data_IF_928324039409
#
_entry.id   IF_928324039409
#
_cell.length_a   1.000
_cell.length_b   1.000
_cell.length_c   1.000
_cell.angle_alpha   90.00
_cell.angle_beta   90.00
_cell.angle_gamma   90.00
#
_symmetry.space_group_name_H-M   'P 1'
#
loop_
_entity.id
_entity.type
_entity.pdbx_description
1 polymer ?
#
# COMPACT_ATOMS: atom_id res chain seq x y z
N UNK A 1 -1.82 26.10 -11.67
CA UNK A 1 -1.04 25.20 -11.30
C UNK A 1 -0.19 24.52 -12.19
N UNK A 2 1.18 24.76 -12.06
CA UNK A 2 2.37 24.14 -12.63
C UNK A 2 2.88 22.73 -11.95
N UNK A 3 2.13 21.84 -12.77
CA UNK A 3 1.89 20.54 -11.56
C UNK A 3 3.46 19.89 -11.92
N UNK A 4 4.29 20.18 -12.62
CA UNK A 4 5.77 19.87 -12.63
C UNK A 4 6.78 20.99 -11.58
N UNK A 5 6.42 22.06 -11.20
CA UNK A 5 6.79 22.78 -10.44
C UNK A 5 6.62 22.04 -9.04
N UNK A 6 5.30 22.26 -8.73
CA UNK A 6 4.74 21.91 -7.34
C UNK A 6 5.47 20.66 -7.24
N UNK A 7 5.29 19.86 -7.94
CA UNK A 7 6.23 18.26 -7.57
C UNK A 7 7.75 18.64 -7.46
N UNK A 8 8.55 19.27 -8.10
CA UNK A 8 9.76 19.72 -7.98
C UNK A 8 9.72 20.56 -6.55
N UNK A 9 9.19 21.18 -5.79
CA UNK A 9 9.20 21.91 -4.38
C UNK A 9 8.35 20.70 -3.59
N UNK A 10 7.39 19.95 -3.57
CA UNK A 10 7.51 19.01 -3.07
C UNK A 10 8.57 17.99 -2.81
N UNK A 11 9.57 17.51 -3.70
CA UNK A 11 10.33 16.69 -3.74
C UNK A 11 11.35 17.46 -3.17
N UNK A 12 11.87 18.82 -2.87
CA UNK A 12 12.69 19.58 -2.44
C UNK A 12 12.50 19.50 -0.46
N UNK A 13 10.92 19.72 -0.16
CA UNK A 13 10.54 19.93 0.73
C UNK A 13 10.51 18.44 1.36
N UNK A 14 10.41 17.28 0.81
CA UNK A 14 10.74 15.86 1.45
C UNK A 14 12.16 15.79 1.16
N UNK A 15 13.15 16.23 0.65
CA UNK A 15 14.25 15.90 1.25
C UNK A 15 14.76 16.76 1.93
N UNK A 16 14.45 17.81 2.73
CA UNK A 16 15.08 18.82 3.61
C UNK A 16 14.59 17.85 5.02
N UNK A 17 13.13 17.63 4.91
CA UNK A 17 12.63 17.10 6.03
C UNK A 17 13.69 15.44 6.27
N UNK A 18 14.52 14.86 5.35
CA UNK A 18 15.35 14.20 5.61
C UNK A 18 16.77 14.58 6.01
N UNK A 19 16.83 15.52 5.60
CA UNK A 19 18.32 16.00 6.04
C UNK A 19 19.37 16.18 7.49
N UNK A 20 19.95 15.80 7.27
CA UNK A 20 21.06 15.23 8.22
C UNK A 20 21.80 16.65 8.77
N UNK A 21 22.17 17.35 7.53
CA UNK A 21 22.86 18.13 7.30
C UNK A 21 22.28 19.67 7.92
N UNK A 22 20.88 20.00 7.31
CA UNK A 22 20.22 21.11 7.67
C UNK A 22 19.91 21.02 9.29
N UNK A 23 19.65 22.41 9.87
CA UNK A 23 19.57 22.89 11.21
C UNK A 23 18.09 22.03 11.50
N UNK A 24 18.19 21.68 12.86
CA UNK A 24 16.96 20.49 13.23
C UNK A 24 15.52 21.12 13.05
N UNK A 25 15.59 22.28 13.60
CA UNK A 25 13.98 23.00 13.54
C UNK A 25 13.42 22.93 12.36
N UNK A 26 14.41 23.38 11.34
CA UNK A 26 14.03 23.22 9.78
C UNK A 26 13.43 21.67 9.17
N UNK A 27 13.87 20.79 9.87
CA UNK A 27 13.88 19.45 9.69
C UNK A 27 12.78 19.22 9.93
N UNK A 28 12.54 19.51 11.53
CA UNK A 28 11.53 19.13 12.06
C UNK A 28 9.62 19.94 11.74
N UNK A 29 10.37 21.23 11.17
CA UNK A 29 8.80 21.78 10.43
C UNK A 29 8.71 21.37 8.77
N UNK A 30 9.73 20.68 8.45
CA UNK A 30 9.69 19.71 6.95
C UNK A 30 8.97 18.65 7.03
N UNK A 31 8.97 17.95 8.29
CA UNK A 31 8.36 16.66 8.33
C UNK A 31 6.98 17.22 8.89
N UNK A 32 6.60 17.95 9.40
CA UNK A 32 5.47 18.23 9.57
C UNK A 32 4.53 19.17 8.42
N UNK A 33 5.28 19.43 7.35
CA UNK A 33 4.57 19.47 6.19
C UNK A 33 4.32 18.72 4.81
N UNK A 34 5.60 18.02 4.83
CA UNK A 34 5.62 16.89 3.47
C UNK A 34 4.53 16.13 3.28
N UNK A 35 3.65 15.15 4.29
CA UNK A 35 2.75 14.68 4.19
C UNK A 35 1.34 15.80 3.65
N UNK A 36 1.15 16.76 4.55
CA UNK A 36 -0.21 17.41 4.01
C UNK A 36 -0.12 18.23 2.38
N UNK A 37 1.41 18.87 2.62
CA UNK A 37 1.56 19.04 0.89
C UNK A 37 1.66 17.74 -0.07
N UNK A 38 1.76 16.77 -0.12
CA UNK A 38 1.63 15.36 -0.85
C UNK A 38 0.04 15.44 -1.02
N UNK A 39 -0.95 15.27 -0.01
CA UNK A 39 -2.08 15.15 -0.20
C UNK A 39 -2.86 16.24 -0.54
N UNK A 40 -2.55 17.30 -0.84
CA UNK A 40 -3.16 18.56 -1.45
C UNK A 40 -2.42 18.40 -3.23
N UNK A 41 -1.08 17.87 -3.42
CA UNK A 41 -0.99 17.98 -4.73
C UNK A 41 -1.98 16.66 -5.46
N UNK A 42 -2.02 15.37 -5.01
CA UNK A 42 -2.34 14.30 -5.33
C UNK A 42 -3.75 14.63 -5.56
N UNK A 43 -4.87 15.65 -4.47
CA UNK A 43 -5.84 15.75 -4.64
C UNK A 43 -6.09 17.05 -6.11
N UNK A 44 -5.33 18.08 -6.21
CA UNK A 44 -5.36 18.71 -7.59
C UNK A 44 -5.07 17.66 -8.54
N UNK A 45 -4.19 17.43 -8.59
CA UNK A 45 -4.15 16.25 -9.98
C UNK A 45 -5.52 15.51 -10.15
N UNK A 46 -6.27 15.12 -8.94
CA UNK A 46 -7.30 13.78 -9.32
C UNK A 46 -8.36 15.12 -9.72
N UNK A 47 -8.40 16.17 -9.52
CA UNK A 47 -9.41 17.46 -9.31
C UNK A 47 -9.31 18.27 -10.55
N UNK A 48 -8.05 18.10 -11.35
CA UNK A 48 -7.45 18.29 -12.97
C UNK A 48 -8.21 17.31 -13.84
N UNK A 49 -7.86 15.55 -13.44
CA UNK A 49 -8.04 14.78 -14.07
C UNK A 49 -9.42 14.75 -14.10
N UNK A 50 -10.63 14.97 -13.22
CA UNK A 50 -11.88 14.84 -13.40
C UNK A 50 -12.31 16.05 -14.16
N UNK A 51 -12.14 17.51 -14.04
CA UNK A 51 -11.82 18.51 -15.09
C UNK A 51 -11.76 18.47 -16.13
N UNK A 52 -10.90 17.57 -16.49
CA UNK A 52 -10.19 17.21 -18.13
C UNK A 52 -11.84 16.08 -18.37
N UNK A 53 -11.86 15.10 -17.53
CA UNK A 53 -12.95 14.17 -17.98
C UNK A 53 -14.68 14.88 -18.10
N UNK A 54 -14.39 15.96 -17.45
CA UNK A 54 -15.74 16.69 -17.67
C UNK A 54 -15.84 17.51 -18.79
N UNK A 55 -14.92 18.21 -19.27
CA UNK A 55 -14.96 19.19 -21.04
C UNK A 55 -14.34 18.50 -21.87
N UNK A 56 -13.28 17.61 -21.42
CA UNK A 56 -12.85 17.38 -23.11
C UNK A 56 -13.33 15.37 -23.34
N UNK A 57 -14.01 15.10 -22.53
CA UNK A 57 -14.66 13.19 -22.76
C UNK A 57 -13.17 12.44 -22.69
N UNK A 58 -12.17 13.44 -21.83
CA UNK A 58 -11.03 12.19 -21.11
C UNK A 58 -11.29 11.37 -20.26
N UNK A 59 -12.20 10.41 -20.59
CA UNK A 59 -13.08 9.42 -20.02
C UNK A 59 -11.58 8.90 -18.67
N UNK A 60 -12.01 7.81 -17.91
CA UNK A 60 -11.63 7.06 -16.76
C UNK A 60 -11.12 5.40 -18.01
N UNK A 61 -11.55 5.44 -18.81
CA UNK A 61 -11.30 4.67 -20.02
C UNK A 61 -9.48 5.38 -20.44
N UNK A 62 -9.46 6.41 -21.00
CA UNK A 62 -8.01 6.84 -21.57
C UNK A 62 -7.18 6.65 -20.55
N UNK A 63 -7.62 7.19 -19.21
CA UNK A 63 -6.54 6.94 -18.43
C UNK A 63 -6.24 5.38 -17.74
N UNK A 64 -6.82 4.31 -17.69
CA UNK A 64 -6.83 3.46 -17.75
C UNK A 64 -6.13 2.26 -18.52
N UNK A 65 -5.64 2.75 -19.66
CA UNK A 65 -4.36 2.54 -20.55
C UNK A 65 -3.13 2.41 -19.99
N UNK A 66 -2.81 3.07 -18.86
CA UNK A 66 -1.78 3.60 -18.00
C UNK A 66 -1.61 2.06 -17.64
N UNK A 67 0.11 2.06 -17.41
CA UNK A 67 0.46 0.68 -16.29
C UNK A 67 0.05 1.59 -14.84
N UNK A 68 -1.38 0.44 -14.31
CA UNK A 68 -1.55 0.18 -12.80
C UNK A 68 -0.37 -0.37 -11.63
N UNK A 69 0.41 -1.02 -12.37
CA UNK A 69 1.40 -1.82 -11.58
C UNK A 69 3.13 -0.84 -11.48
N UNK A 70 3.41 -0.59 -10.38
CA UNK A 70 4.86 -0.49 -10.23
C UNK A 70 5.81 -2.13 -9.58
N UNK A 71 7.07 -1.98 -9.93
CA UNK A 71 7.92 -3.01 -9.02
C UNK A 71 8.80 -2.12 -7.65
N UNK A 72 8.80 -2.91 -6.88
CA UNK A 72 9.33 -2.67 -5.62
C UNK A 72 10.82 -4.21 -5.45
N UNK A 73 11.84 -3.55 -4.89
CA UNK A 73 12.95 -4.63 -5.09
C UNK A 73 12.51 -5.45 -3.65
N UNK A 74 12.47 -5.02 -2.97
CA UNK A 74 12.01 -5.13 -1.30
C UNK A 74 10.39 -5.90 -1.56
N UNK A 75 9.72 -5.85 -1.98
CA UNK A 75 7.81 -6.46 -1.95
C UNK A 75 7.35 -7.03 -2.77
N UNK A 76 7.86 -6.80 -4.68
CA UNK A 76 7.98 -7.35 -5.88
C UNK A 76 6.52 -5.99 -6.38
N UNK A 77 5.54 -6.56 -7.25
CA UNK A 77 4.48 -6.20 -8.17
C UNK A 77 3.88 -5.58 -6.81
N UNK A 78 3.58 -4.39 -7.34
CA UNK A 78 2.47 -3.58 -6.47
C UNK A 78 1.74 -2.53 -7.00
N UNK A 79 0.25 -2.41 -6.65
CA UNK A 79 -0.20 -1.35 -6.97
C UNK A 79 0.01 0.19 -6.15
N UNK A 80 -0.16 1.43 -6.60
CA UNK A 80 0.38 2.23 -5.96
C UNK A 80 -1.39 3.37 -6.13
N UNK A 81 -1.46 3.39 -4.68
CA UNK A 81 -2.67 4.45 -4.50
C UNK A 81 -2.02 5.61 -3.88
N UNK A 82 -2.57 6.75 -4.25
CA UNK A 82 -2.56 8.37 -3.87
C UNK A 82 -2.41 8.26 -2.08
N UNK A 83 -1.82 8.82 -1.14
CA UNK A 83 -1.59 8.88 -0.03
C UNK A 83 -2.82 9.67 0.35
N UNK A 84 -3.53 10.73 -0.21
CA UNK A 84 -5.00 11.31 0.04
C UNK A 84 -5.72 10.18 0.34
N UNK A 85 -5.56 9.00 -0.09
CA UNK A 85 -6.37 7.73 0.60
C UNK A 85 -6.25 6.93 1.81
N UNK A 86 -4.77 7.70 2.55
CA UNK A 86 -4.49 7.00 3.47
C UNK A 86 -5.28 7.95 4.75
N UNK A 87 -5.56 6.96 5.57
CA UNK A 87 -5.76 7.68 6.86
C UNK A 87 -4.91 7.55 8.24
N UNK A 88 -3.42 8.62 7.87
CA UNK A 88 -2.51 8.71 8.91
C UNK A 88 -3.09 8.63 10.67
N UNK A 89 -2.15 8.05 10.70
CA UNK A 89 -1.89 7.16 12.53
C UNK A 89 -1.01 9.18 13.26
N UNK A 90 -0.89 9.38 14.28
CA UNK A 90 0.05 10.34 14.42
C UNK A 90 1.55 10.48 14.50
N UNK A 91 1.57 8.90 14.05
CA UNK A 91 3.32 8.26 14.37
C UNK A 91 3.24 8.66 12.63
N UNK A 92 2.54 7.77 12.25
CA UNK A 92 3.02 7.69 10.49
C UNK A 92 2.90 8.66 9.41
N UNK A 93 2.43 9.84 9.92
CA UNK A 93 1.99 11.14 8.81
C UNK A 93 3.07 11.69 8.11
N UNK A 94 3.82 11.84 9.66
CA UNK A 94 5.46 12.50 9.30
C UNK A 94 6.06 11.77 8.81
N UNK A 95 6.22 10.74 9.23
CA UNK A 95 7.19 9.80 9.26
C UNK A 95 6.83 8.63 8.19
N UNK A 96 5.83 8.62 7.34
CA UNK A 96 5.47 7.45 6.30
C UNK A 96 6.22 6.93 5.42
N UNK A 97 6.57 5.76 5.49
CA UNK A 97 7.65 4.77 4.58
C UNK A 97 7.41 5.57 2.92
N UNK A 98 6.23 6.49 2.59
CA UNK A 98 6.36 6.79 1.29
C UNK A 98 7.01 8.02 1.31
N UNK A 99 7.20 8.54 2.15
CA UNK A 99 8.42 9.56 1.90
C UNK A 99 9.84 9.11 2.05
N UNK A 100 10.16 7.95 2.08
CA UNK A 100 11.38 7.31 1.90
C UNK A 100 12.11 6.45 0.91
N UNK A 101 12.35 7.08 -0.03
CA UNK A 101 12.85 7.28 -1.35
C UNK A 101 12.20 5.98 -2.64
N UNK A 102 11.13 5.68 -2.66
CA UNK A 102 10.12 4.78 -2.63
C UNK A 102 9.36 5.73 -3.75
N UNK A 103 9.47 6.99 -3.15
CA UNK A 103 8.92 8.41 -4.01
C UNK A 103 9.99 9.07 -5.23
N UNK A 104 11.05 8.51 -5.70
CA UNK A 104 12.26 9.26 -5.67
C UNK A 104 12.20 9.73 -6.85
N UNK A 105 10.58 9.28 -7.75
CA UNK A 105 10.34 9.66 -9.11
C UNK A 105 8.87 10.00 -9.12
N UNK A 106 9.12 11.69 -9.93
CA UNK A 106 7.78 12.33 -9.57
C UNK A 106 6.08 11.20 -10.52
N UNK A 107 6.79 10.26 -11.75
CA UNK A 107 5.58 9.25 -11.57
C UNK A 107 4.90 8.32 -11.08
N UNK A 108 5.80 8.01 -10.15
CA UNK A 108 4.97 7.36 -8.56
C UNK A 108 4.12 8.44 -8.09
N UNK A 109 4.28 9.65 -7.81
CA UNK A 109 3.25 10.22 -7.67
C UNK A 109 2.28 10.64 -8.47
N UNK A 110 2.14 11.05 -9.41
CA UNK A 110 0.96 11.10 -10.83
C UNK A 110 0.50 9.87 -10.99
N UNK A 111 1.07 8.72 -10.68
CA UNK A 111 0.70 7.16 -11.24
C UNK A 111 -0.32 6.82 -10.37
N UNK A 112 -0.37 7.14 -8.80
CA UNK A 112 -1.02 7.21 -7.51
C UNK A 112 -2.38 7.86 -7.50
N UNK A 113 -2.00 8.80 -8.09
CA UNK A 113 -3.50 10.02 -8.03
C UNK A 113 -3.75 9.28 -9.26
N UNK A 114 -3.51 8.97 -10.54
CA UNK A 114 -4.58 8.69 -11.77
C UNK A 114 -4.90 7.48 -11.14
N UNK A 115 -4.48 6.32 -10.24
CA UNK A 115 -4.85 5.26 -9.79
C UNK A 115 -5.87 5.71 -8.69
N UNK A 116 -6.24 6.49 -7.91
CA UNK A 116 -6.77 7.07 -7.14
C UNK A 116 -8.23 7.50 -8.10
N UNK A 117 -8.31 8.40 -9.10
CA UNK A 117 -9.40 8.98 -9.44
C UNK A 117 -9.85 7.51 -10.58
N UNK A 118 -9.35 6.61 -11.27
CA UNK A 118 -10.03 5.79 -11.45
C UNK A 118 -10.73 4.95 -10.55
N UNK A 119 -10.04 4.55 -9.30
CA UNK A 119 -10.94 3.80 -8.32
C UNK A 119 -11.73 4.88 -7.90
N UNK A 120 -12.18 5.81 -7.66
CA UNK A 120 -12.82 7.01 -7.56
C UNK A 120 -14.37 7.05 -8.18
N UNK A 121 -13.82 7.25 -9.78
CA UNK A 121 -14.67 6.54 -10.82
C UNK A 121 -15.62 5.70 -10.76
N UNK A 122 -14.66 4.26 -10.67
CA UNK A 122 -15.87 3.31 -10.41
C UNK A 122 -16.61 3.03 -9.14
N UNK A 123 -16.12 3.67 -8.18
CA UNK A 123 -16.95 3.27 -6.81
C UNK A 123 -18.67 4.67 -7.26
N UNK A 124 -18.20 5.71 -8.42
CA UNK A 124 -19.29 6.28 -7.97
C UNK A 124 -20.49 5.89 -9.58
N UNK A 125 -19.54 5.41 -10.31
CA UNK A 125 -20.31 4.89 -11.90
C UNK A 125 -20.95 3.51 -11.39
N UNK A 126 -22.29 3.48 -12.47
CA UNK A 126 -23.02 2.49 -12.75
C UNK A 126 -22.45 1.25 -13.11
N UNK A 127 -23.60 -0.03 -13.25
CA UNK A 127 -23.12 -1.12 -13.82
C UNK A 127 -22.57 -1.07 -14.97
N UNK A 128 -22.81 -0.53 -15.79
CA UNK A 128 -22.26 -0.04 -17.59
C UNK A 128 -20.70 0.50 -16.92
N UNK A 129 -20.57 0.81 -16.53
CA UNK A 129 -19.66 1.91 -16.74
C UNK A 129 -18.41 1.56 -16.01
N UNK A 130 -19.03 0.68 -14.70
CA UNK A 130 -17.75 -0.43 -14.25
C UNK A 130 -17.72 -1.37 -14.69
N UNK A 131 -18.42 -2.03 -15.86
CA UNK A 131 -17.90 -3.06 -16.51
C UNK A 131 -17.11 -2.66 -17.74
N UNK A 132 -17.27 -1.21 -18.04
CA UNK A 132 -16.48 -0.70 -19.16
C UNK A 132 -15.12 -0.61 -19.21
N UNK A 133 -14.96 0.25 -17.38
CA UNK A 133 -13.49 0.47 -16.96
C UNK A 133 -12.76 -1.00 -16.54
N UNK A 134 -13.67 -1.91 -16.10
CA UNK A 134 -13.00 -2.74 -15.76
C UNK A 134 -12.37 -4.29 -17.31
N UNK A 135 -12.91 -3.57 -18.57
CA UNK A 135 -12.95 -4.46 -19.12
C UNK A 135 -11.24 -3.66 -19.98
N UNK A 136 -11.25 -2.18 -19.89
CA UNK A 136 -9.77 -1.35 -20.14
C UNK A 136 -8.68 -1.78 -19.51
N UNK A 137 -8.60 -1.95 -17.93
CA UNK A 137 -8.03 -2.51 -16.80
C UNK A 137 -7.52 -4.27 -17.45
N UNK A 138 -8.33 -4.70 -18.31
CA UNK A 138 -7.97 -6.37 -18.80
C UNK A 138 -6.55 -6.25 -19.16
N UNK A 139 -5.95 -5.46 -20.01
CA UNK A 139 -4.50 -5.80 -20.05
C UNK A 139 -3.77 -5.35 -19.40
N UNK A 140 -3.52 -4.35 -18.24
CA UNK A 140 -2.79 -3.74 -17.34
C UNK A 140 -3.03 -4.91 -16.19
N UNK A 141 -4.03 -5.59 -15.84
CA UNK A 141 -4.06 -6.87 -15.29
C UNK A 141 -3.21 -8.14 -15.58
N UNK A 142 -3.65 -8.65 -16.45
CA UNK A 142 -2.44 -9.53 -17.26
C UNK A 142 -1.81 -9.11 -17.34
N UNK A 143 -0.75 -8.15 -17.82
CA UNK A 143 0.82 -7.74 -17.27
C UNK A 143 1.03 -7.65 -16.12
N UNK A 144 0.30 -7.60 -15.10
CA UNK A 144 0.69 -7.16 -14.04
C UNK A 144 0.69 -9.03 -13.14
N UNK A 145 -0.17 -9.78 -13.82
CA UNK A 145 -0.18 -10.93 -13.18
C UNK A 145 1.37 -12.14 -13.70
N UNK A 146 1.38 -11.63 -15.35
CA UNK A 146 2.86 -11.99 -15.68
C UNK A 146 4.21 -11.92 -14.50
N UNK A 147 3.77 -10.13 -14.72
CA UNK A 147 4.79 -8.98 -13.68
C UNK A 147 5.42 -10.70 -12.08
N UNK A 148 4.08 -10.83 -11.91
CA UNK A 148 4.22 -11.44 -10.64
C UNK A 148 4.37 -12.68 -10.56
N UNK A 149 4.18 -13.44 -11.60
CA UNK A 149 4.19 -15.13 -12.00
C UNK A 149 5.77 -14.97 -12.15
N UNK A 150 6.48 -13.77 -13.15
CA UNK A 150 7.78 -13.77 -13.36
C UNK A 150 8.94 -13.32 -12.03
N UNK A 151 8.58 -12.80 -11.26
CA UNK A 151 9.20 -12.23 -10.04
C UNK A 151 9.34 -13.57 -8.91
N UNK A 152 7.86 -14.65 -8.86
CA UNK A 152 8.49 -15.77 -8.30
C UNK A 152 9.18 -16.68 -8.75
N UNK A 153 9.04 -16.73 -10.39
CA UNK A 153 9.57 -17.82 -10.81
C UNK A 153 11.51 -17.05 -10.53
N UNK A 154 11.69 -16.03 -10.44
CA UNK A 154 12.99 -15.45 -10.55
C UNK A 154 13.39 -16.07 -8.82
N UNK A 155 12.52 -16.05 -8.36
CA UNK A 155 13.02 -16.13 -6.61
C UNK A 155 13.33 -17.41 -6.06
N UNK A 156 12.76 -18.29 -7.16
CA UNK A 156 12.38 -19.81 -7.04
C UNK A 156 13.59 -20.63 -6.54
N UNK A 157 15.37 -20.13 -7.00
CA UNK A 157 16.22 -20.28 -6.82
C UNK A 157 16.86 -20.38 -5.34
N UNK A 158 16.16 -19.75 -4.75
CA UNK A 158 16.33 -19.19 -2.95
C UNK A 158 15.17 -19.76 -2.50
N UNK A 159 14.13 -19.35 -2.85
CA UNK A 159 12.87 -19.61 -1.75
C UNK A 159 11.90 -19.46 -2.90
N UNK A 160 11.08 -20.99 -2.82
CA UNK A 160 9.71 -21.28 -3.47
C UNK A 160 8.40 -20.62 -2.72
N UNK A 161 8.17 -19.88 -3.28
CA UNK A 161 6.34 -19.01 -2.96
C UNK A 161 5.61 -18.91 -4.15
N UNK A 162 4.75 -18.73 -4.08
CA UNK A 162 3.53 -18.25 -4.78
C UNK A 162 3.38 -16.59 -5.65
N UNK A 163 3.28 -16.47 -6.50
CA UNK A 163 2.80 -14.96 -6.95
C UNK A 163 2.19 -14.31 -6.42
N UNK A 164 2.70 -12.55 -6.03
CA UNK A 164 1.83 -11.82 -5.31
C UNK A 164 1.87 -10.47 -5.67
N UNK A 165 0.63 -9.92 -5.36
CA UNK A 165 0.40 -9.08 -6.13
C UNK A 165 0.20 -7.75 -4.48
N UNK A 166 0.84 -6.68 -4.18
CA UNK A 166 0.42 -6.17 -3.14
C UNK A 166 -0.62 -4.71 -3.54
N UNK A 167 -1.50 -5.11 -3.04
CA UNK A 167 -2.90 -3.29 -3.42
C UNK A 167 -2.36 -2.83 -2.25
N UNK A 168 -1.78 -1.29 -2.51
CA UNK A 168 -1.62 -0.72 -1.68
C UNK A 168 0.10 -0.82 -1.12
N UNK A 169 0.78 -0.01 -1.83
CA UNK A 169 1.84 -0.52 -1.53
C UNK A 169 2.68 1.06 -0.99
N UNK A 170 2.01 2.37 -1.22
CA UNK A 170 1.43 3.56 -1.02
C UNK A 170 0.01 3.51 -0.79
N UNK A 171 -0.69 4.47 -0.37
CA UNK A 171 -2.22 5.21 -0.32
C UNK A 171 -2.88 3.41 0.07
N UNK A 172 -3.78 3.92 0.09
CA UNK A 172 -4.75 2.51 0.75
C UNK A 172 -6.05 2.28 -0.30
N UNK A 173 -6.44 1.16 -0.36
CA UNK A 173 -7.17 0.53 -1.53
C UNK A 173 -8.47 0.52 -0.74
N UNK A 174 -8.78 0.42 1.20
CA UNK A 174 -10.00 0.18 1.39
C UNK A 174 -10.49 1.17 1.31
N UNK A 175 -10.41 2.44 1.37
CA UNK A 175 -11.46 3.35 0.56
C UNK A 175 -12.25 3.31 -0.51
N UNK A 176 -11.76 2.03 -0.96
CA UNK A 176 -12.37 2.13 -2.52
C UNK A 176 -12.90 0.58 -2.59
N UNK A 177 -14.31 0.08 -1.54
CA UNK A 177 -13.82 -1.40 -1.36
C UNK A 177 -14.25 -2.04 -2.86
N UNK A 178 -15.64 -1.39 -3.52
CA UNK A 178 -16.30 -1.93 -4.86
C UNK A 178 -14.65 -2.22 -5.93
N UNK A 179 -14.03 -1.26 -6.29
CA UNK A 179 -13.19 -1.15 -6.98
C UNK A 179 -11.69 -2.47 -6.60
N UNK A 180 -11.59 -1.99 -5.44
CA UNK A 180 -10.95 -3.01 -5.04
C UNK A 180 -10.78 -4.45 -5.14
N UNK A 181 -12.21 -5.10 -4.78
CA UNK A 181 -12.66 -6.15 -4.55
C UNK A 181 -12.93 -6.81 -6.33
N UNK A 182 -13.39 -5.72 -6.79
CA UNK A 182 -13.79 -5.95 -8.57
C UNK A 182 -12.09 -6.24 -9.24
N UNK A 183 -11.32 -5.66 -8.48
CA UNK A 183 -9.79 -6.25 -9.07
C UNK A 183 -9.09 -7.37 -8.85
N UNK A 184 -9.44 -7.15 -7.98
CA UNK A 184 -8.65 -8.32 -7.14
C UNK A 184 -9.65 -9.84 -7.81
N UNK A 185 -10.66 -9.58 -7.89
CA UNK A 185 -11.74 -10.31 -9.17
C UNK A 185 -10.71 -10.48 -10.33
N UNK A 186 -10.77 -10.16 -10.46
CA UNK A 186 -9.72 -9.86 -12.43
C UNK A 186 -8.18 -10.25 -12.73
N UNK A 187 -7.83 -10.31 -11.13
CA UNK A 187 -6.34 -10.74 -10.98
C UNK A 187 -6.79 -12.38 -10.31
N UNK A 188 -7.90 -12.87 -9.50
CA UNK A 188 -8.18 -14.40 -9.65
C UNK A 188 -8.38 -14.79 -10.95
N UNK A 189 -8.99 -14.27 -11.42
CA UNK A 189 -9.74 -14.86 -12.81
C UNK A 189 -8.80 -14.57 -14.57
N UNK A 190 -7.85 -13.54 -13.81
CA UNK A 190 -6.81 -14.30 -14.86
C UNK A 190 -5.52 -14.66 -14.85
N UNK A 191 -5.44 -15.77 -13.19
CA UNK A 191 -4.10 -16.32 -13.07
C UNK A 191 -4.69 -17.52 -12.55
N UNK A 192 -6.02 -17.83 -12.76
CA UNK A 192 -6.64 -19.08 -12.52
C UNK A 192 -6.34 -19.04 -10.78
N UNK A 193 -6.26 -18.52 -10.09
CA UNK A 193 -6.37 -18.70 -8.67
C UNK A 193 -5.15 -18.68 -7.91
N UNK A 194 -3.88 -18.55 -9.07
CA UNK A 194 -2.48 -18.48 -8.84
C UNK A 194 -1.98 -17.43 -7.47
N UNK A 195 -2.14 -16.38 -8.00
CA UNK A 195 -1.69 -15.19 -7.84
C UNK A 195 -2.70 -14.41 -6.64
N UNK A 196 -1.47 -14.37 -5.46
CA UNK A 196 -2.03 -13.64 -3.93
C UNK A 196 -2.15 -12.23 -4.39
N UNK A 197 -3.94 -11.85 -3.71
CA UNK A 197 -3.45 -10.23 -3.47
C UNK A 197 -3.69 -9.87 -2.17
N UNK A 198 -2.63 -8.68 -1.73
CA UNK A 198 -1.92 -8.49 -0.25
C UNK A 198 -2.38 -7.22 -0.32
N UNK A 199 -3.47 -6.97 0.53
CA UNK A 199 -3.23 -5.44 1.23
C UNK A 199 -2.87 -4.93 2.83
N UNK A 200 -2.04 -3.76 2.63
CA UNK A 200 -1.76 -3.20 3.87
C UNK A 200 -2.06 -2.33 4.10
N UNK A 201 -3.54 -2.03 5.16
CA UNK A 201 -4.61 -1.29 5.73
C UNK A 201 -4.37 -0.85 7.05
N UNK A 202 -4.68 0.54 7.10
CA UNK A 202 -5.36 0.75 8.31
C UNK A 202 -6.68 1.66 8.71
N UNK A 203 -7.47 1.17 7.47
CA UNK A 203 -8.57 2.03 7.18
C UNK A 203 -9.70 1.58 7.73
N UNK A 204 -10.95 2.43 8.42
CA UNK A 204 -12.24 1.74 8.82
C UNK A 204 -12.70 1.01 8.17
N UNK A 205 -12.81 0.72 6.82
CA UNK A 205 -13.34 0.47 5.49
C UNK A 205 -12.39 -1.00 4.82
N UNK A 206 -11.58 -1.27 5.70
CA UNK A 206 -10.96 -2.86 5.91
C UNK A 206 -11.82 -3.99 5.54
N UNK A 207 -13.01 -3.79 6.31
CA UNK A 207 -13.90 -4.97 6.77
C UNK A 207 -15.14 -5.05 5.24
N UNK A 208 -14.40 -3.74 4.26
CA UNK A 208 -15.52 -4.05 3.25
C UNK A 208 -14.73 -4.54 2.10
N UNK A 209 -13.47 -5.04 2.26
CA UNK A 209 -12.38 -6.05 1.01
C UNK A 209 -12.65 -7.83 1.61
N UNK A 210 -12.91 -8.39 0.69
CA UNK A 210 -13.39 -9.68 0.56
C UNK A 210 -12.21 -10.61 0.88
N UNK A 211 -12.43 -11.54 2.08
CA UNK A 211 -11.61 -11.74 2.48
C UNK A 211 -11.16 -13.21 1.90
N UNK A 212 -12.03 -13.59 0.92
CA UNK A 212 -11.64 -15.26 -0.21
C UNK A 212 -10.94 -14.10 -0.62
N UNK A 213 -10.73 -13.21 -1.29
CA UNK A 213 -9.56 -12.40 -2.55
C UNK A 213 -8.32 -11.70 -2.03
N UNK A 214 -8.45 -11.35 -0.64
CA UNK A 214 -7.00 -10.95 -0.11
C UNK A 214 -6.66 -11.56 1.24
N UNK A 215 -5.52 -11.03 1.44
CA UNK A 215 -4.59 -11.71 2.56
C UNK A 215 -4.62 -10.15 2.79
N UNK A 216 -5.03 -9.84 4.26
CA UNK A 216 -5.60 -8.53 4.67
C UNK A 216 -3.96 -8.09 6.33
N UNK A 217 -3.65 -6.94 6.01
CA UNK A 217 -2.29 -7.10 7.24
C UNK A 217 -3.29 -5.70 8.04
N UNK A 218 -4.10 -5.44 8.58
CA UNK A 218 -4.10 -4.55 9.61
C UNK A 218 -3.06 -4.08 10.38
N UNK A 219 -2.42 -2.70 10.19
CA UNK A 219 -1.66 -2.08 10.60
C UNK A 219 -2.14 -1.53 11.60
N UNK A 220 -1.48 -1.33 13.03
CA UNK A 220 -1.51 -0.65 14.23
C UNK A 220 -0.27 0.17 14.45
N UNK A 221 -0.22 1.17 15.19
CA UNK A 221 0.92 1.54 15.58
C UNK A 221 0.29 2.53 17.26
N UNK A 222 1.72 2.79 18.11
CA UNK A 222 0.72 3.22 19.56
C UNK A 222 0.05 4.57 19.66
N UNK A 223 -0.29 5.02 18.38
CA UNK A 223 -1.23 6.36 18.77
C UNK A 223 -1.89 5.52 17.57
N UNK A 224 -2.90 4.76 17.82
CA UNK A 224 -4.03 3.92 16.57
C UNK A 224 -4.52 2.74 17.16
N UNK A 225 -4.17 2.47 18.35
CA UNK A 225 -4.66 1.09 19.36
C UNK A 225 -6.14 1.26 19.30
N UNK A 226 -6.98 2.66 19.07
CA UNK A 226 -8.52 2.60 19.12
C UNK A 226 -8.81 1.93 17.47
N UNK A 227 -7.94 1.81 16.42
CA UNK A 227 -8.50 1.57 15.54
C UNK A 227 -8.67 -0.09 15.57
N UNK A 228 -8.55 -1.05 16.47
CA UNK A 228 -8.42 -2.16 16.48
C UNK A 228 -9.58 -2.62 16.41
N UNK A 229 -11.34 -2.02 16.68
CA UNK A 229 -12.24 -1.94 16.33
C UNK A 229 -12.35 -2.53 14.94
N UNK A 230 -11.56 -1.67 14.01
CA UNK A 230 -11.82 -1.94 12.73
C UNK A 230 -11.00 -2.97 11.59
N UNK A 231 -10.66 -3.91 12.76
CA UNK A 231 -9.44 -5.15 12.10
C UNK A 231 -10.66 -6.54 11.74
N UNK A 232 -10.60 -6.50 10.63
CA UNK A 232 -11.41 -8.03 10.14
C UNK A 232 -11.01 -9.21 10.70
N UNK A 233 -12.29 -9.92 11.38
CA UNK A 233 -11.82 -11.27 11.58
C UNK A 233 -10.61 -11.82 10.97
N UNK A 234 -10.43 -11.88 9.90
CA UNK A 234 -9.70 -13.05 8.71
C UNK A 234 -8.18 -11.82 8.40
N UNK A 235 -8.08 -10.79 9.11
CA UNK A 235 -6.83 -9.85 8.83
C UNK A 235 -6.04 -10.31 9.99
N UNK A 236 -4.78 -10.36 9.75
CA UNK A 236 -3.57 -10.52 10.79
C UNK A 236 -3.62 -8.99 11.19
N UNK A 237 -3.08 -8.51 12.49
CA UNK A 237 -2.56 -7.40 12.93
C UNK A 237 -1.32 -7.39 12.90
N UNK A 238 -0.98 -6.92 12.17
CA UNK A 238 0.94 -6.19 12.41
C UNK A 238 1.20 -4.47 12.45
N UNK A 239 2.05 -4.33 13.37
CA UNK A 239 2.66 -3.11 14.02
C UNK A 239 3.92 -2.47 12.79
N UNK A 240 3.95 -1.49 12.84
CA UNK A 240 5.13 -0.68 12.49
C UNK A 240 5.41 -0.16 14.24
N UNK A 241 6.71 -0.48 14.08
CA UNK A 241 7.73 -0.55 15.35
C UNK A 241 7.90 0.94 15.12
N UNK A 242 7.85 1.94 15.19
CA UNK A 242 8.98 3.19 15.63
C UNK A 242 9.53 3.51 16.88
N UNK A 243 10.64 3.88 17.18
CA UNK A 243 11.62 3.58 18.41
C UNK A 243 11.54 2.46 18.50
N UNK A 244 11.85 1.33 17.63
CA UNK A 244 11.67 -0.16 17.29
C UNK A 244 11.21 -0.37 18.90
N UNK A 245 9.97 -0.54 19.33
CA UNK A 245 9.53 -1.31 20.44
C UNK A 245 8.34 -1.83 19.78
N UNK A 246 8.99 -3.63 20.42
CA UNK A 246 7.79 -4.95 19.90
C UNK A 246 7.14 -5.25 20.86
N UNK A 247 6.23 -6.24 20.80
CA UNK A 247 5.58 -6.71 22.30
C UNK A 247 4.84 -7.92 21.52
N UNK A 248 4.98 -8.92 22.02
CA UNK A 248 3.99 -10.35 21.98
C UNK A 248 2.89 -10.46 21.23
N UNK A 249 2.30 -9.29 21.86
CA UNK A 249 0.85 -9.19 21.43
C UNK A 249 0.31 -9.12 19.64
N UNK A 250 1.37 -8.48 19.11
CA UNK A 250 0.97 -8.63 17.92
C UNK A 250 2.63 -8.62 17.41
N UNK A 251 2.45 -8.99 15.54
CA UNK A 251 3.66 -9.23 15.22
C UNK A 251 4.46 -8.32 14.42
N UNK A 252 5.29 -8.17 14.36
CA UNK A 252 6.41 -6.28 14.05
C UNK A 252 6.74 -6.66 12.63
N UNK A 253 5.79 -6.52 11.77
CA UNK A 253 5.94 -6.15 10.50
C UNK A 253 7.03 -5.59 10.15
N UNK A 254 7.64 -3.88 10.22
CA UNK A 254 8.21 -3.18 10.25
C UNK A 254 9.51 -2.69 11.42
N UNK A 255 9.94 -3.01 11.30
CA UNK A 255 11.03 -2.25 12.74
C UNK A 255 11.35 -0.88 11.52
N UNK A 256 11.20 0.23 12.07
CA UNK A 256 11.24 1.49 11.52
C UNK A 256 12.86 1.57 10.41
N UNK A 257 12.60 1.58 9.72
CA UNK A 257 13.36 1.72 8.74
C UNK A 257 13.62 2.85 8.05
N UNK A 258 13.89 4.13 8.77
CA UNK A 258 14.36 5.50 8.61
C UNK A 258 15.60 5.52 8.02
N UNK A 259 16.15 6.02 6.79
CA UNK A 259 17.27 5.44 6.16
C UNK A 259 18.25 6.27 7.04
N UNK A 260 18.37 6.61 7.74
CA UNK A 260 19.75 6.84 8.74
C UNK A 260 19.58 6.30 10.09
N UNK A 261 18.73 5.45 10.32
CA UNK A 261 18.72 4.53 12.12
C UNK A 261 18.38 2.91 11.50
N UNK A 262 19.09 2.21 12.04
CA UNK A 262 18.15 0.64 11.90
C UNK A 262 18.76 0.45 13.52
N UNK A 263 17.40 0.86 14.42
CA UNK A 263 17.10 0.45 15.48
C UNK A 263 16.89 -0.51 16.17
N UNK A 264 17.68 -1.32 17.34
CA UNK A 264 17.37 -2.51 17.49
C UNK A 264 16.16 -2.72 17.99
N UNK A 265 15.61 -3.57 17.82
CA UNK A 265 14.13 -3.79 18.54
C UNK A 265 14.42 -3.77 19.98
N UNK A 266 13.39 -2.96 20.85
CA UNK A 266 13.28 -2.74 22.09
C UNK A 266 12.04 -3.84 22.89
N UNK A 267 12.16 -4.58 23.77
CA UNK A 267 10.96 -5.71 24.13
C UNK A 267 11.11 -7.40 23.37
N UNK A 268 9.87 -7.64 23.84
CA UNK A 268 10.04 -9.21 23.16
C UNK A 268 8.75 -9.12 22.24
N UNK A 269 8.64 -9.85 21.07
CA UNK A 269 8.00 -9.71 20.01
C UNK A 269 8.50 -9.99 18.59
N UNK A 270 7.59 -10.91 17.92
CA UNK A 270 8.40 -11.40 16.22
C UNK A 270 8.54 -9.73 15.39
N UNK A 271 9.89 -10.12 14.85
CA UNK A 271 10.08 -9.35 14.19
C UNK A 271 10.21 -9.38 12.82
N UNK A 272 9.85 -8.67 11.47
CA UNK A 272 9.81 -9.13 10.36
C UNK A 272 11.88 -9.01 10.00
N UNK A 273 12.18 -10.91 9.48
CA UNK A 273 13.83 -10.73 9.63
C UNK A 273 14.02 -9.84 8.28
N UNK A 274 13.28 -9.34 7.59
CA UNK A 274 13.58 -8.44 6.35
C UNK A 274 13.53 -7.16 6.51
N UNK A 275 13.73 -6.62 7.63
CA UNK A 275 13.60 -5.71 8.52
C UNK A 275 14.74 -5.17 10.00
N UNK A 276 15.20 -6.77 10.43
CA UNK A 276 16.40 -6.60 10.97
C UNK A 276 17.66 -5.95 11.15
N UNK A 277 18.08 -5.41 11.70
CA UNK A 277 19.06 -4.25 11.78
C UNK A 277 20.55 -5.05 11.48
N UNK A 278 20.61 -5.99 11.06
CA UNK A 278 21.94 -7.48 10.75
C UNK A 278 21.52 -8.24 9.64
N UNK A 279 20.02 -7.86 8.95
CA UNK A 279 19.54 -8.60 7.25
C UNK A 279 20.79 -7.67 6.50
N UNK A 280 21.70 -7.80 5.77
CA UNK A 280 22.42 -7.74 4.85
C UNK A 280 21.35 -7.49 3.36
N UNK A 281 20.97 -8.32 3.34
CA UNK A 281 20.13 -8.49 1.64
C UNK A 281 18.42 -8.53 2.19
N UNK A 282 17.82 -7.66 2.01
CA UNK A 282 16.32 -7.16 2.77
C UNK A 282 15.60 -7.16 2.14
N UNK A 283 15.42 -8.41 1.28
CA UNK A 283 14.16 -8.91 1.18
C UNK A 283 13.31 -9.71 1.39
N UNK A 284 11.80 -10.38 1.57
CA UNK A 284 11.60 -11.56 1.35
C UNK A 284 11.67 -12.71 1.25
N UNK A 285 12.59 -12.78 0.02
CA UNK A 285 12.60 -13.88 -0.51
C UNK A 285 14.59 -14.28 -0.22
N UNK A 286 15.07 -13.65 -0.09
CA UNK A 286 16.00 -13.78 0.58
C UNK A 286 16.48 -14.13 2.06
N UNK A 287 15.52 -13.64 2.91
CA UNK A 287 15.26 -13.72 4.33
C UNK A 287 13.61 -15.54 4.48
N UNK A 288 13.60 -15.70 3.25
CA UNK A 288 12.68 -17.18 3.01
C UNK A 288 11.85 -17.07 3.66
N UNK A 289 10.80 -15.71 4.03
CA UNK A 289 9.44 -15.15 4.48
C UNK A 289 8.17 -14.94 3.78
N UNK A 290 7.19 -15.82 4.15
CA UNK A 290 6.49 -15.29 3.03
C UNK A 290 4.91 -14.93 4.29
N UNK A 291 4.89 -14.70 5.44
CA UNK A 291 4.33 -15.08 6.68
C UNK A 291 3.32 -13.48 5.93
N UNK A 292 3.64 -12.40 5.50
CA UNK A 292 2.87 -11.49 5.12
C UNK A 292 1.94 -11.62 3.75
N UNK A 293 2.26 -12.80 3.50
CA UNK A 293 1.73 -13.16 1.86
C UNK A 293 0.33 -14.76 2.40
N UNK A 294 0.59 -15.10 3.14
CA UNK A 294 -0.37 -16.06 3.95
C UNK A 294 -1.69 -15.71 4.58
N UNK A 295 -2.78 -16.61 4.17
CA UNK A 295 -4.03 -16.02 5.21
C UNK A 295 -3.91 -16.32 6.49
N UNK A 296 -4.37 -15.58 7.14
CA UNK A 296 -4.47 -15.64 8.65
C UNK A 296 -5.29 -17.13 9.09
N UNK A 297 -4.50 -18.54 9.63
CA UNK A 297 -5.69 -19.20 10.03
C UNK A 297 -6.33 -18.88 11.02
N UNK A 298 -7.76 -19.19 10.48
CA UNK A 298 -8.68 -18.50 11.75
C UNK A 298 -9.30 -19.85 12.39
N UNK A 299 -8.61 -20.14 13.43
CA UNK A 299 -9.21 -21.63 14.11
C UNK A 299 -10.71 -21.40 14.24
N UNK A 300 -11.14 -22.76 13.39
CA UNK A 300 -12.60 -22.92 13.50
C UNK A 300 -13.58 -23.43 14.93
N UNK A 301 -12.91 -23.59 16.04
CA UNK A 301 -12.66 -23.08 17.14
C UNK A 301 -14.26 -22.29 17.80
N UNK A 302 -15.03 -21.54 16.85
CA UNK A 302 -16.05 -20.94 17.44
C UNK A 302 -17.09 -20.99 17.07
N UNK A 303 -17.88 -21.93 16.47
CA UNK A 303 -19.31 -21.96 15.73
C UNK A 303 -19.74 -23.08 16.14
N UNK A 304 -19.70 -23.37 18.09
CA UNK A 304 -20.57 -24.68 18.22
C UNK A 304 -21.00 -23.71 20.00
N UNK A 305 -21.12 -22.59 19.91
CA UNK A 305 -21.48 -21.84 21.10
C UNK A 305 -23.03 -21.40 20.98
N UNK A 306 -24.07 -21.84 20.71
CA UNK A 306 -25.52 -20.85 20.18
C UNK A 306 -26.60 -21.77 19.51
N UNK A 307 -26.55 -23.06 20.31
CA UNK A 307 -28.08 -23.61 19.76
C UNK A 307 -28.22 -24.43 21.41
N UNK A 308 -28.94 -23.74 22.42
CA UNK A 308 -29.22 -24.78 23.35
C UNK A 308 -30.34 -23.65 24.11
#
# INVERSE_FOLDING_TARGET
>A
MLFGEDLRRYFALAALSRSTTAPAQMVKDALALVFRVRVVLEQSIAAALTGLATREGIGALELSRQPLHGYSKKQGVSIRMPLSSCVPSKVCGAACYAHDVLDAAPASVVRGAVNGAIAAWYERGDGSQREELLAALALPVRRMVEAARKDARAAAATFVRRPRIRFAHLGEFAPFPGFANALATRVRESSDGEVDCVVYTRHPDARLLDPELFVVLFSLDESSEDRRRFVPATARVVRSAFGGRVTESVDVNFLEHHRWVHIKPVGTGKVCPATAPETKLRTCDACRCDFCFRPKQVSRHARDVGSG
#
